data_IF_709004793385
#
_entry.id   IF_709004793385
#
_cell.length_a   1.000
_cell.length_b   1.000
_cell.length_c   1.000
_cell.angle_alpha   90.00
_cell.angle_beta   90.00
_cell.angle_gamma   90.00
#
_symmetry.space_group_name_H-M   'P 1'
#
loop_
_entity.id
_entity.type
_entity.pdbx_description
1 polymer ?
#
# COMPACT_ATOMS: atom_id res chain seq x y z
N UNK A 1 8.47 -8.10 24.35
CA UNK A 1 8.21 -7.04 24.99
C UNK A 1 7.84 -6.99 26.30
N UNK A 2 8.28 -6.38 27.54
CA UNK A 2 7.51 -6.29 28.51
C UNK A 2 7.25 -5.41 29.17
N UNK A 3 5.65 -5.56 28.96
CA UNK A 3 4.67 -4.07 29.13
C UNK A 3 4.68 -3.44 30.80
N UNK A 4 5.49 -2.41 30.80
CA UNK A 4 5.35 -2.03 32.48
C UNK A 4 4.92 -0.88 32.86
N UNK A 5 5.15 -0.39 31.34
CA UNK A 5 4.40 1.57 31.41
C UNK A 5 3.42 2.23 30.18
N UNK A 6 2.25 2.50 30.91
CA UNK A 6 1.32 3.13 30.14
C UNK A 6 1.98 4.95 29.80
N UNK A 7 2.30 5.12 28.73
CA UNK A 7 2.66 6.37 28.13
C UNK A 7 1.54 7.52 27.90
N UNK A 8 1.59 8.20 28.53
CA UNK A 8 0.32 9.21 28.54
C UNK A 8 0.53 10.39 27.41
N UNK A 9 -0.43 10.74 27.14
CA UNK A 9 -0.68 12.20 26.17
C UNK A 9 0.78 13.53 26.36
N UNK A 10 0.96 13.68 27.43
CA UNK A 10 2.20 14.39 27.87
C UNK A 10 3.65 13.76 27.65
N UNK A 11 3.74 12.36 26.89
CA UNK A 11 5.22 11.82 27.08
C UNK A 11 5.32 11.10 28.46
N UNK A 12 4.67 11.05 30.03
CA UNK A 12 5.32 10.96 30.78
C UNK A 12 4.88 9.45 31.18
N UNK A 13 5.77 8.20 31.97
CA UNK A 13 5.32 7.40 31.85
C UNK A 13 4.72 6.79 33.43
N UNK A 14 3.51 6.30 33.42
CA UNK A 14 2.24 5.72 34.30
C UNK A 14 2.59 3.84 34.62
N UNK A 15 3.13 3.75 35.64
CA UNK A 15 3.71 2.10 35.72
C UNK A 15 2.15 1.79 35.50
N UNK A 16 2.20 0.33 34.76
CA UNK A 16 0.72 -0.42 35.12
C UNK A 16 0.87 -1.09 36.16
N UNK A 17 -0.50 -1.02 36.73
CA UNK A 17 -1.10 -2.25 37.81
C UNK A 17 -0.22 -3.36 37.61
N UNK A 18 -0.78 -3.94 36.81
CA UNK A 18 -0.24 -4.99 36.15
C UNK A 18 0.42 -5.17 34.94
N UNK A 19 1.60 -5.53 35.09
CA UNK A 19 2.55 -5.81 34.06
C UNK A 19 2.11 -7.14 32.99
N UNK A 20 2.42 -7.28 32.28
CA UNK A 20 2.02 -8.22 30.87
C UNK A 20 3.81 -8.21 29.90
N UNK A 21 3.59 -9.74 29.36
CA UNK A 21 3.94 -9.81 28.23
C UNK A 21 3.94 -9.98 26.85
N UNK A 22 4.38 -8.90 25.71
CA UNK A 22 3.64 -9.28 24.33
C UNK A 22 5.27 -9.99 23.90
N UNK A 23 4.70 -10.85 22.65
CA UNK A 23 6.11 -11.38 22.03
C UNK A 23 5.20 -11.44 20.24
N UNK A 24 6.16 -11.23 19.70
CA UNK A 24 5.90 -11.65 18.19
C UNK A 24 6.89 -11.61 17.67
N UNK A 25 6.97 -12.60 16.53
CA UNK A 25 7.60 -13.36 15.83
C UNK A 25 7.53 -13.33 14.32
N UNK A 26 8.19 -13.05 13.28
CA UNK A 26 7.53 -12.65 11.97
C UNK A 26 7.81 -14.07 11.41
N UNK A 27 6.56 -14.41 11.20
CA UNK A 27 6.15 -15.67 10.34
C UNK A 27 7.17 -16.31 9.35
N UNK A 28 7.61 -15.05 8.25
CA UNK A 28 8.22 -15.58 7.13
C UNK A 28 9.42 -15.47 7.67
N UNK A 29 10.22 -14.50 8.63
CA UNK A 29 11.78 -14.55 8.75
C UNK A 29 11.98 -15.66 9.45
N UNK A 30 10.91 -16.38 10.17
CA UNK A 30 11.19 -17.59 11.01
C UNK A 30 11.16 -18.90 10.06
N UNK A 31 10.23 -18.80 9.18
CA UNK A 31 10.14 -19.63 7.88
C UNK A 31 11.52 -19.70 7.05
N UNK A 32 12.04 -18.70 6.16
CA UNK A 32 12.92 -18.33 5.82
C UNK A 32 14.76 -18.72 6.61
N UNK A 33 14.51 -18.75 8.48
CA UNK A 33 15.66 -19.82 8.81
C UNK A 33 15.43 -20.56 8.96
N UNK A 34 14.08 -21.11 9.11
CA UNK A 34 13.97 -22.91 9.81
C UNK A 34 14.36 -23.29 8.45
N UNK A 35 14.07 -22.58 7.11
CA UNK A 35 14.33 -23.45 5.65
C UNK A 35 15.53 -23.27 5.22
N UNK A 36 16.50 -22.19 5.95
CA UNK A 36 17.87 -22.28 5.35
C UNK A 36 17.80 -21.13 4.12
N UNK A 37 16.62 -20.45 3.87
CA UNK A 37 16.76 -19.69 2.65
C UNK A 37 17.38 -18.22 2.95
N UNK A 38 17.62 -17.71 2.09
CA UNK A 38 18.76 -16.18 2.41
C UNK A 38 17.65 -15.36 2.45
N UNK A 39 16.38 -15.14 1.87
CA UNK A 39 15.85 -14.36 2.16
C UNK A 39 13.72 -14.80 2.11
N UNK A 40 13.04 -14.07 2.38
CA UNK A 40 11.79 -14.69 2.72
C UNK A 40 11.00 -14.80 1.43
N UNK A 41 11.38 -14.42 0.24
CA UNK A 41 11.14 -14.63 -1.22
C UNK A 41 11.58 -15.96 -1.36
N UNK A 42 11.95 -16.54 -0.87
CA UNK A 42 12.61 -18.08 -1.25
C UNK A 42 11.62 -19.40 -0.69
N UNK A 43 11.30 -18.97 0.54
CA UNK A 43 10.63 -19.70 1.50
C UNK A 43 9.57 -20.37 0.57
N UNK A 44 8.50 -21.38 1.18
CA UNK A 44 7.25 -21.70 0.78
C UNK A 44 6.24 -20.75 0.85
N UNK A 45 6.12 -19.47 1.49
CA UNK A 45 5.20 -19.16 1.50
C UNK A 45 4.92 -17.60 0.62
N UNK A 46 6.26 -17.81 -0.22
CA UNK A 46 6.58 -16.67 -1.39
C UNK A 46 7.15 -17.17 -2.75
N UNK A 47 7.87 -18.58 -2.36
CA UNK A 47 7.97 -18.63 -3.93
C UNK A 47 7.17 -19.00 -4.94
N UNK A 48 5.66 -19.49 -4.60
CA UNK A 48 5.14 -20.06 -5.53
C UNK A 48 4.45 -18.53 -6.48
N UNK A 49 4.36 -17.52 -5.72
CA UNK A 49 4.35 -16.25 -6.23
C UNK A 49 5.30 -15.76 -6.91
N UNK A 50 6.53 -15.80 -6.62
CA UNK A 50 7.59 -15.30 -7.60
C UNK A 50 7.61 -16.18 -8.88
N UNK A 51 7.84 -17.40 -8.83
CA UNK A 51 7.54 -18.39 -9.76
C UNK A 51 6.58 -18.12 -10.62
N UNK A 52 5.28 -17.83 -9.93
CA UNK A 52 4.20 -17.21 -11.36
C UNK A 52 4.87 -16.19 -11.47
N UNK A 53 4.99 -14.78 -10.75
CA UNK A 53 5.88 -13.42 -11.66
C UNK A 53 6.56 -13.91 -12.62
N UNK A 54 7.85 -14.78 -12.77
CA UNK A 54 8.65 -15.22 -13.55
C UNK A 54 7.76 -16.06 -14.53
N UNK A 55 7.08 -16.98 -14.61
CA UNK A 55 5.97 -17.35 -15.67
C UNK A 55 5.56 -16.30 -16.87
N UNK A 56 4.41 -15.41 -15.84
CA UNK A 56 3.75 -14.38 -15.92
C UNK A 56 4.94 -13.45 -17.23
N UNK A 57 6.08 -13.00 -16.98
CA UNK A 57 6.89 -12.43 -17.54
C UNK A 57 7.92 -12.95 -18.97
N UNK A 58 7.53 -13.62 -19.64
CA UNK A 58 8.51 -14.63 -20.16
C UNK A 58 9.14 -13.74 -21.40
N UNK A 59 10.71 -14.03 -21.29
CA UNK A 59 11.73 -13.37 -21.76
C UNK A 59 12.50 -12.43 -20.73
N UNK A 60 12.73 -12.13 -19.86
CA UNK A 60 13.15 -11.35 -18.77
C UNK A 60 14.39 -12.41 -17.80
N UNK A 61 15.01 -12.64 -17.96
CA UNK A 61 16.37 -12.92 -16.93
C UNK A 61 16.13 -12.03 -16.16
N UNK A 62 15.32 -12.29 -14.98
CA UNK A 62 15.02 -11.46 -14.03
C UNK A 62 16.58 -11.26 -13.31
N UNK A 63 16.95 -10.18 -13.50
CA UNK A 63 18.13 -9.61 -13.31
C UNK A 63 17.83 -8.74 -11.82
N UNK A 64 19.26 -8.19 -11.02
CA UNK A 64 18.64 -7.84 -10.00
C UNK A 64 17.93 -7.15 -9.63
N UNK A 65 17.39 -6.30 -10.35
CA UNK A 65 16.59 -4.56 -10.61
C UNK A 65 14.99 -5.50 -10.98
N UNK A 66 15.10 -6.37 -11.33
CA UNK A 66 13.71 -7.17 -12.15
C UNK A 66 13.31 -8.28 -11.02
N UNK A 67 14.45 -8.65 -10.44
CA UNK A 67 14.01 -9.50 -8.95
C UNK A 67 13.54 -8.47 -7.81
N UNK A 68 13.86 -7.25 -8.30
CA UNK A 68 13.30 -6.35 -6.99
C UNK A 68 12.00 -5.93 -6.88
N UNK A 69 11.77 -5.41 -8.47
CA UNK A 69 10.41 -5.41 -8.57
C UNK A 69 9.63 -5.80 -8.71
N UNK A 70 9.46 -7.55 -9.01
CA UNK A 70 9.08 -8.94 -8.12
C UNK A 70 8.68 -8.93 -6.95
N UNK A 71 9.49 -9.03 -6.18
CA UNK A 71 9.35 -8.95 -4.83
C UNK A 71 8.32 -8.01 -4.07
N UNK A 72 9.04 -6.74 -4.59
CA UNK A 72 7.67 -5.31 -4.12
C UNK A 72 6.06 -6.32 -4.72
N UNK A 73 6.18 -6.29 -6.25
CA UNK A 73 4.86 -6.99 -6.75
C UNK A 73 4.54 -8.24 -5.84
N UNK A 74 5.14 -8.88 -5.13
CA UNK A 74 4.60 -10.30 -4.64
C UNK A 74 4.27 -9.56 -3.37
N UNK A 75 4.78 -8.66 -2.45
CA UNK A 75 4.73 -8.55 -0.68
C UNK A 75 3.10 -7.38 -1.29
N UNK A 76 2.92 -6.61 -1.69
CA UNK A 76 2.35 -5.65 -1.91
C UNK A 76 1.22 -6.04 -2.20
N UNK A 77 0.62 -6.91 -3.13
CA UNK A 77 -0.26 -7.70 -4.07
C UNK A 77 -1.26 -8.79 -2.87
N UNK A 78 -0.10 -9.80 -1.84
CA UNK A 78 -0.65 -10.15 -0.87
C UNK A 78 -1.30 -9.33 0.05
N UNK A 79 -0.44 -8.06 0.35
CA UNK A 79 -1.16 -7.13 1.30
C UNK A 79 -2.02 -6.66 0.95
N UNK A 80 -2.52 -5.91 -0.51
CA UNK A 80 -3.79 -5.68 -0.85
C UNK A 80 -5.12 -6.71 -0.71
N UNK A 81 -4.55 -8.10 -1.07
CA UNK A 81 -5.75 -9.18 -0.82
C UNK A 81 -5.89 -9.18 0.04
N UNK A 82 -5.13 -9.24 1.83
CA UNK A 82 -5.83 -8.79 3.03
C UNK A 82 -6.67 -7.89 3.30
N UNK A 83 -6.17 -6.43 2.63
CA UNK A 83 -6.89 -5.38 3.24
C UNK A 83 -8.02 -5.94 2.65
N UNK A 84 -8.25 -6.13 1.51
CA UNK A 84 -9.47 -6.07 0.78
C UNK A 84 -10.19 -6.91 1.12
N UNK A 85 -9.66 -8.65 1.80
CA UNK A 85 -10.68 -9.45 2.70
C UNK A 85 -11.22 -9.12 3.68
N UNK A 86 -10.74 -8.31 4.65
CA UNK A 86 -11.25 -7.30 5.33
C UNK A 86 -11.80 -6.34 5.18
N UNK A 87 -12.48 -6.01 4.43
CA UNK A 87 -13.23 -5.14 3.32
C UNK A 87 -12.57 -3.77 3.40
N UNK A 88 -11.26 -3.32 3.36
CA UNK A 88 -11.23 -1.95 3.09
C UNK A 88 -10.85 -1.87 1.18
N UNK A 89 -11.24 -0.76 1.13
CA UNK A 89 -11.58 -0.35 -0.34
C UNK A 89 -11.02 0.92 -0.91
N UNK A 90 -10.10 0.86 -2.30
CA UNK A 90 -9.50 1.83 -2.30
C UNK A 90 -9.77 3.52 -2.21
N UNK A 91 -9.41 4.27 -1.66
CA UNK A 91 -10.40 5.53 -1.32
C UNK A 91 -8.99 6.86 -1.54
N UNK A 92 -9.40 7.80 -1.03
CA UNK A 92 -8.40 8.99 -1.05
C UNK A 92 -8.21 9.34 0.41
N UNK A 93 -8.79 8.39 1.52
CA UNK A 93 -8.87 8.47 2.82
C UNK A 93 -8.31 7.39 3.79
N UNK A 94 -7.42 7.76 4.84
CA UNK A 94 -6.97 6.77 5.71
C UNK A 94 -6.88 5.52 4.94
N UNK A 95 -7.09 4.10 5.71
CA UNK A 95 -6.93 2.77 5.04
C UNK A 95 -6.95 2.57 3.78
N UNK A 96 -8.09 3.18 2.88
CA UNK A 96 -8.73 3.30 2.08
C UNK A 96 -7.69 3.87 0.76
N UNK A 97 -6.50 4.75 1.64
CA UNK A 97 -5.51 5.44 0.76
C UNK A 97 -4.13 4.73 0.81
N UNK A 98 -4.21 3.93 1.54
CA UNK A 98 -3.04 3.27 2.00
C UNK A 98 -2.91 2.26 1.21
N UNK A 99 -4.08 1.70 0.99
CA UNK A 99 -4.49 0.32 -0.21
C UNK A 99 -4.47 0.72 -1.33
N UNK A 100 -4.84 1.68 -1.82
CA UNK A 100 -4.54 2.81 -3.09
C UNK A 100 -2.98 2.73 -3.31
N UNK A 101 -2.06 3.31 -3.04
CA UNK A 101 -1.00 3.55 -2.82
C UNK A 101 -0.10 2.54 -2.95
N UNK A 102 -0.35 1.37 -2.35
CA UNK A 102 0.08 0.07 -2.11
C UNK A 102 -0.08 -0.34 -3.77
N UNK A 103 -1.12 -0.86 -4.04
CA UNK A 103 -2.08 -1.15 -5.17
C UNK A 103 -1.41 -0.97 -6.85
N UNK A 104 -1.11 0.44 -6.46
CA UNK A 104 -0.39 1.65 -7.77
C UNK A 104 0.80 1.29 -8.19
N UNK A 105 1.50 1.41 -6.63
CA UNK A 105 2.81 1.02 -6.80
C UNK A 105 3.12 -0.48 -7.30
N UNK A 106 2.25 -1.61 -7.01
CA UNK A 106 2.49 -2.82 -7.83
C UNK A 106 2.21 -2.73 -9.21
N UNK A 107 1.08 -2.32 -9.80
CA UNK A 107 0.67 -1.93 -11.35
C UNK A 107 1.79 -1.15 -11.83
N UNK A 108 2.64 -0.03 -11.12
CA UNK A 108 3.29 0.74 -12.01
C UNK A 108 4.92 -0.59 -12.51
N UNK A 109 5.08 -1.40 -11.09
CA UNK A 109 5.91 -2.25 -11.55
C UNK A 109 5.65 -3.42 -12.22
N UNK A 110 4.18 -3.96 -11.91
CA UNK A 110 3.93 -5.04 -12.96
C UNK A 110 3.91 -4.43 -14.51
N UNK A 111 3.45 -2.93 -14.80
CA UNK A 111 4.11 -2.04 -15.92
C UNK A 111 4.97 -2.30 -16.27
N UNK A 112 6.15 -2.30 -15.98
CA UNK A 112 7.63 -2.27 -16.18
C UNK A 112 7.81 -4.04 -16.17
N UNK A 113 7.48 -4.57 -15.82
CA UNK A 113 7.80 -6.22 -16.06
C UNK A 113 6.88 -6.52 -17.21
N UNK A 114 6.01 -5.69 -17.73
CA UNK A 114 5.13 -6.52 -19.09
C UNK A 114 4.23 -7.57 -18.68
N UNK A 115 3.64 -7.32 -17.45
CA UNK A 115 3.00 -8.58 -17.37
C UNK A 115 1.80 -8.22 -17.90
N UNK A 116 0.91 -9.51 -18.56
CA UNK A 116 -0.49 -9.51 -18.82
C UNK A 116 -1.25 -9.13 -17.55
N UNK A 117 -2.96 -8.23 -18.98
CA UNK A 117 -3.71 -7.54 -17.61
C UNK A 117 -4.80 -8.33 -16.64
N UNK A 118 -4.16 -9.86 -16.55
CA UNK A 118 -4.80 -10.38 -15.66
C UNK A 118 -3.92 -11.09 -14.38
N UNK A 119 -2.59 -10.76 -14.53
CA UNK A 119 -1.68 -10.99 -13.43
C UNK A 119 -2.35 -11.19 -12.19
N UNK A 120 -2.47 -10.25 -11.65
CA UNK A 120 -3.16 -10.49 -10.25
C UNK A 120 -4.27 -11.55 -9.44
N UNK A 121 -4.62 -12.09 -11.07
CA UNK A 121 -5.84 -13.32 -10.74
C UNK A 121 -4.59 -14.56 -10.56
N UNK A 122 -3.96 -14.88 -10.91
CA UNK A 122 -2.99 -15.93 -10.77
C UNK A 122 -2.21 -15.54 -9.50
N UNK A 123 -1.96 -14.73 -9.13
CA UNK A 123 -0.80 -14.53 -7.77
C UNK A 123 -2.40 -14.56 -6.71
N UNK A 124 -3.35 -13.97 -6.99
CA UNK A 124 -4.60 -14.31 -6.09
C UNK A 124 -4.61 -15.83 -5.40
N UNK A 125 -4.28 -17.06 -7.06
CA UNK A 125 -5.15 -18.12 -6.56
C UNK A 125 -3.62 -18.98 -6.09
N UNK A 126 -2.62 -18.86 -6.16
CA UNK A 126 -1.03 -18.79 -5.01
C UNK A 126 -1.33 -18.15 -3.87
N UNK A 127 -1.93 -17.11 -3.24
CA UNK A 127 -2.40 -16.42 -2.59
C UNK A 127 -3.52 -17.47 -1.19
N UNK A 128 -4.21 -17.59 -2.23
CA UNK A 128 -5.55 -18.83 -1.49
C UNK A 128 -4.96 -19.60 -1.74
N UNK A 129 -4.20 -20.75 -2.10
CA UNK A 129 -3.70 -21.75 -1.38
C UNK A 129 -2.73 -22.13 -0.52
N UNK A 130 -1.96 -21.06 -0.69
CA UNK A 130 -1.01 -20.70 0.67
C UNK A 130 -1.80 -20.46 2.35
N UNK A 131 -2.30 -19.73 2.06
CA UNK A 131 -3.02 -19.18 3.08
C UNK A 131 -4.96 -19.30 3.62
N UNK A 132 -5.28 -20.06 2.51
CA UNK A 132 -6.91 -19.92 2.34
C UNK A 132 -7.32 -20.99 3.34
N UNK A 133 -6.25 -22.42 4.03
CA UNK A 133 -7.11 -23.13 4.87
C UNK A 133 -7.01 -22.21 6.21
N UNK A 134 -6.41 -21.16 6.90
CA UNK A 134 -6.09 -20.32 7.78
C UNK A 134 -6.93 -18.90 7.61
N UNK A 135 -7.45 -18.89 6.41
CA UNK A 135 -7.99 -17.45 6.09
C UNK A 135 -8.99 -17.37 5.08
N UNK A 136 -10.00 -18.52 5.61
CA UNK A 136 -11.31 -18.61 4.45
C UNK A 136 -12.02 -17.42 4.12
N UNK A 137 -12.04 -15.81 4.31
CA UNK A 137 -12.27 -15.33 4.04
C UNK A 137 -11.45 -14.75 2.78
N UNK A 138 -10.27 -15.50 2.18
CA UNK A 138 -10.04 -15.16 0.43
C UNK A 138 -10.90 -15.65 -0.34
N UNK A 139 -11.30 -16.89 0.24
CA UNK A 139 -12.50 -17.64 -1.35
C UNK A 139 -13.37 -16.99 -1.13
N UNK A 140 -14.23 -16.45 0.11
CA UNK A 140 -15.65 -16.07 0.45
C UNK A 140 -15.50 -14.57 -0.62
N UNK A 141 -14.43 -14.03 -0.20
CA UNK A 141 -14.33 -12.59 -0.89
C UNK A 141 -13.78 -12.26 -2.05
N UNK A 142 -13.58 -13.64 -2.90
CA UNK A 142 -12.87 -13.40 -4.19
C UNK A 142 -12.49 -12.47 -5.58
N UNK A 143 -14.36 -12.79 -5.66
CA UNK A 143 -14.87 -11.95 -6.27
C UNK A 143 -14.70 -10.36 -6.13
N UNK A 144 -14.76 -9.35 -4.94
CA UNK A 144 -14.85 -8.26 -4.36
C UNK A 144 -13.28 -8.00 -4.84
N UNK A 145 -12.01 -9.34 -4.47
CA UNK A 145 -10.72 -8.90 -4.59
C UNK A 145 -10.43 -8.65 -5.36
N UNK A 146 -10.67 -9.34 -6.74
CA UNK A 146 -10.31 -9.20 -7.83
C UNK A 146 -11.08 -7.98 -8.67
N UNK A 147 -12.22 -7.72 -8.25
CA UNK A 147 -13.15 -6.82 -9.07
C UNK A 147 -12.51 -5.34 -8.41
N UNK A 148 -11.80 -5.24 -7.02
CA UNK A 148 -11.70 -4.09 -6.37
C UNK A 148 -10.18 -3.94 -7.07
N UNK A 149 -9.16 -4.93 -7.06
CA UNK A 149 -8.01 -4.53 -7.61
C UNK A 149 -7.92 -4.07 -9.10
N UNK A 150 -8.92 -4.79 -9.94
CA UNK A 150 -8.90 -4.71 -11.59
C UNK A 150 -9.42 -3.10 -12.02
N UNK A 151 -10.34 -3.17 -10.94
CA UNK A 151 -11.20 -1.32 -10.99
C UNK A 151 -10.04 -0.28 -11.00
N UNK A 152 -9.39 -0.63 -9.70
CA UNK A 152 -7.73 0.46 -9.92
C UNK A 152 -7.32 0.28 -10.71
N UNK A 153 -6.63 -1.00 -10.93
CA UNK A 153 -5.49 -1.00 -12.58
C UNK A 153 -6.25 -0.48 -13.68
N UNK A 154 -7.48 -0.42 -13.90
CA UNK A 154 -7.99 0.53 -15.22
C UNK A 154 -7.79 1.61 -14.66
N UNK A 155 -8.55 2.43 -13.95
CA UNK A 155 -8.44 4.03 -13.47
C UNK A 155 -6.84 3.68 -13.51
N UNK A 156 -5.76 3.36 -13.58
CA UNK A 156 -4.72 4.19 -12.95
C UNK A 156 -3.79 4.11 -14.36
N UNK A 157 -4.29 2.94 -14.70
CA UNK A 157 -3.34 2.61 -16.49
C UNK A 157 -3.61 4.11 -16.92
N UNK A 158 -4.66 4.70 -17.11
CA UNK A 158 -4.73 5.84 -17.85
C UNK A 158 -3.91 6.89 -17.22
N UNK A 159 -3.91 6.80 -16.05
CA UNK A 159 -3.33 8.14 -15.09
C UNK A 159 -1.10 8.00 -15.47
N UNK A 160 -0.99 6.23 -15.00
CA UNK A 160 -0.22 6.02 -15.15
C UNK A 160 0.79 6.88 -16.27
N UNK A 161 0.06 6.36 -17.44
CA UNK A 161 0.68 6.76 -19.01
C UNK A 161 1.17 8.47 -18.84
N UNK A 162 0.14 9.30 -18.62
CA UNK A 162 0.10 10.63 -18.43
C UNK A 162 1.22 10.90 -17.31
N UNK A 163 0.55 10.67 -16.27
CA UNK A 163 2.24 10.89 -15.30
C UNK A 163 3.54 10.36 -15.51
N UNK A 164 3.54 9.60 -16.47
CA UNK A 164 4.68 9.21 -16.54
C UNK A 164 5.80 10.00 -17.37
N UNK A 165 5.09 10.33 -19.05
CA UNK A 165 5.28 11.33 -19.76
C UNK A 165 5.61 13.16 -19.26
N UNK A 166 4.61 13.07 -18.08
CA UNK A 166 4.79 14.38 -17.38
C UNK A 166 5.99 14.44 -16.32
N UNK A 167 6.34 12.88 -15.41
CA UNK A 167 7.89 13.09 -14.92
C UNK A 167 8.44 12.81 -15.69
N UNK A 168 8.53 13.07 -16.75
CA UNK A 168 9.97 12.48 -17.79
C UNK A 168 10.20 14.17 -17.91
N UNK A 169 9.66 14.87 -18.48
CA UNK A 169 9.31 16.23 -18.67
C UNK A 169 10.01 17.02 -17.42
N UNK A 170 9.73 16.54 -16.30
CA UNK A 170 10.28 17.82 -15.09
C UNK A 170 11.64 17.29 -14.37
N UNK A 171 11.63 15.90 -14.65
CA UNK A 171 13.27 14.41 -14.35
C UNK A 171 14.13 15.57 -16.07
N UNK A 172 13.88 15.63 -16.95
CA UNK A 172 14.49 16.31 -18.22
C UNK A 172 15.05 18.18 -17.30
N UNK A 173 13.88 18.88 -17.24
CA UNK A 173 13.98 20.17 -16.56
C UNK A 173 14.94 20.04 -15.46
N UNK A 174 14.98 19.31 -14.27
CA UNK A 174 15.69 18.92 -13.15
C UNK A 174 16.93 19.56 -13.60
N UNK A 175 17.45 18.13 -14.64
CA UNK A 175 18.77 17.94 -15.32
C UNK A 175 19.75 19.04 -16.45
N UNK A 176 18.36 20.14 -16.79
CA UNK A 176 18.97 20.95 -17.82
C UNK A 176 18.89 22.30 -16.79
N UNK A 177 18.24 22.57 -15.42
CA UNK A 177 18.77 23.33 -15.08
C UNK A 177 20.19 24.11 -14.50
N UNK A 178 20.31 25.10 -14.02
CA UNK A 178 21.99 25.27 -14.11
C UNK A 178 22.50 25.41 -12.58
N UNK A 179 21.48 24.40 -11.55
CA UNK A 179 21.97 24.32 -10.17
C UNK A 179 22.87 23.07 -10.49
N UNK A 180 24.25 22.66 -9.02
CA UNK A 180 24.68 21.87 -8.68
C UNK A 180 24.71 20.33 -9.92
N UNK A 181 25.59 20.36 -10.60
CA UNK A 181 25.33 18.63 -11.06
C UNK A 181 24.69 17.85 -10.67
N UNK A 182 25.54 17.94 -8.86
CA UNK A 182 25.48 16.77 -7.72
C UNK A 182 24.11 16.89 -7.10
N UNK A 183 23.56 18.04 -7.24
CA UNK A 183 21.79 18.04 -6.36
C UNK A 183 20.63 18.26 -7.47
N UNK A 184 20.40 17.32 -8.43
CA UNK A 184 19.56 17.33 -8.92
C UNK A 184 18.63 16.83 -7.91
N UNK A 185 17.34 17.72 -8.38
CA UNK A 185 16.03 17.40 -7.48
C UNK A 185 14.51 18.20 -8.69
N UNK A 186 13.83 17.22 -8.15
CA UNK A 186 12.22 17.38 -8.34
C UNK A 186 11.97 18.45 -6.91
N UNK A 187 11.34 20.03 -7.47
CA UNK A 187 10.35 20.36 -6.32
C UNK A 187 9.69 20.10 -5.85
N UNK A 188 8.88 20.21 -4.24
CA UNK A 188 7.47 19.75 -3.91
C UNK A 188 6.69 19.99 -4.35
N UNK A 189 6.29 20.62 -4.99
CA UNK A 189 5.53 21.80 -6.25
C UNK A 189 5.33 20.57 -7.22
N UNK A 190 6.15 20.19 -8.04
CA UNK A 190 5.85 19.67 -8.80
C UNK A 190 5.52 17.77 -9.23
N UNK A 191 6.36 18.02 -7.85
CA UNK A 191 5.97 16.56 -7.15
C UNK A 191 4.51 16.49 -6.58
N UNK A 192 3.77 17.77 -6.13
CA UNK A 192 2.29 18.03 -5.76
C UNK A 192 1.00 18.14 -6.55
N UNK A 193 1.76 18.20 -7.91
CA UNK A 193 1.09 18.62 -8.98
C UNK A 193 1.00 16.93 -10.02
N UNK A 194 2.12 16.12 -10.12
CA UNK A 194 2.14 14.65 -10.05
C UNK A 194 1.00 14.10 -9.42
N UNK A 195 1.13 14.33 -7.73
CA UNK A 195 0.15 13.41 -6.97
C UNK A 195 -1.17 14.11 -7.66
N UNK A 196 -1.83 15.42 -7.02
CA UNK A 196 -3.48 15.75 -7.80
C UNK A 196 -3.55 15.49 -8.67
N UNK A 197 -2.39 15.87 -9.97
CA UNK A 197 -3.40 15.63 -11.34
C UNK A 197 -3.21 14.21 -11.86
N UNK A 198 -2.24 13.72 -11.66
CA UNK A 198 -1.95 12.10 -11.93
C UNK A 198 -2.10 11.11 -11.17
N UNK A 199 -2.39 11.32 -10.06
CA UNK A 199 -2.88 10.19 -8.64
C UNK A 199 -1.17 10.24 -8.39
N UNK A 200 0.35 10.47 -8.71
CA UNK A 200 1.36 9.57 -8.23
C UNK A 200 1.36 9.48 -6.39
N UNK A 201 1.43 8.76 -5.76
CA UNK A 201 1.81 8.66 -4.67
C UNK A 201 3.63 9.30 -4.40
N UNK A 202 3.74 9.88 -3.34
CA UNK A 202 4.98 10.50 -3.41
C UNK A 202 5.93 9.68 -3.27
N UNK A 203 5.58 8.36 -2.61
CA UNK A 203 6.38 7.47 -2.86
C UNK A 203 7.20 6.72 -4.39
N UNK A 204 6.04 6.77 -5.28
CA UNK A 204 6.34 6.52 -6.59
C UNK A 204 7.24 7.31 -7.24
N UNK A 205 6.89 8.88 -7.27
CA UNK A 205 7.73 10.17 -7.61
C UNK A 205 9.02 9.91 -7.09
N UNK A 206 9.36 9.77 -6.10
CA UNK A 206 10.65 9.50 -5.45
C UNK A 206 11.46 8.02 -5.50
N UNK A 207 10.64 6.86 -6.11
CA UNK A 207 11.32 5.50 -6.76
C UNK A 207 11.85 6.16 -8.29
N UNK A 208 10.71 7.14 -8.79
CA UNK A 208 11.03 7.63 -10.44
C UNK A 208 12.40 8.22 -10.35
N UNK A 209 12.65 9.00 -9.73
CA UNK A 209 13.28 10.44 -9.53
C UNK A 209 14.57 8.90 -9.26
N UNK A 210 14.97 8.49 -8.10
CA UNK A 210 15.98 7.80 -7.80
C UNK A 210 16.43 6.82 -8.79
N UNK A 211 15.44 6.45 -9.58
CA UNK A 211 16.07 5.40 -10.69
C UNK A 211 16.61 6.66 -11.82
N UNK A 212 16.69 7.61 -11.82
CA UNK A 212 17.16 8.81 -12.41
C UNK A 212 18.51 9.87 -11.87
N UNK A 213 18.49 9.28 -10.98
CA UNK A 213 19.70 9.90 -9.86
C UNK A 213 19.84 11.50 -9.28
N UNK A 214 18.14 11.46 -9.41
CA UNK A 214 17.60 12.94 -8.91
C UNK A 214 16.61 12.63 -7.28
N UNK A 215 16.92 13.62 -6.35
CA UNK A 215 15.81 13.59 -5.03
C UNK A 215 15.06 14.19 -5.62
N UNK A 216 13.85 14.24 -4.53
CA UNK A 216 12.31 15.01 -4.58
C UNK A 216 12.47 16.01 -3.48
N UNK A 217 12.14 17.15 -3.23
CA UNK A 217 11.80 17.39 -2.07
C UNK A 217 10.85 16.98 -1.37
N UNK A 218 10.75 16.16 -0.42
CA UNK A 218 9.83 15.64 0.42
C UNK A 218 9.58 16.97 1.57
N UNK A 219 10.07 17.62 1.87
CA UNK A 219 9.23 18.82 3.06
C UNK A 219 8.64 20.01 2.42
N UNK A 220 8.81 20.17 1.03
CA UNK A 220 8.13 21.24 0.49
C UNK A 220 6.92 20.03 -0.30
N UNK A 221 7.05 19.01 -0.86
CA UNK A 221 5.71 18.33 -0.73
C UNK A 221 4.99 18.02 0.21
N UNK A 222 5.44 17.94 1.56
CA UNK A 222 4.28 18.10 2.66
C UNK A 222 3.51 18.91 3.24
N UNK A 223 4.68 19.90 2.81
CA UNK A 223 4.20 21.08 3.31
C UNK A 223 2.59 21.90 2.18
N UNK A 224 2.86 21.56 0.62
CA UNK A 224 1.72 21.68 -0.05
C UNK A 224 0.43 20.51 0.25
N UNK A 225 1.00 19.54 0.37
CA UNK A 225 0.27 18.34 0.72
C UNK A 225 -0.94 18.75 2.09
N UNK A 226 -0.23 19.29 2.59
CA UNK A 226 -0.85 20.29 4.20
C UNK A 226 -1.79 21.21 3.77
N UNK A 227 -1.61 22.07 3.04
CA UNK A 227 -2.58 23.19 2.45
C UNK A 227 -3.52 22.84 1.65
N UNK A 228 -3.06 21.97 0.56
CA UNK A 228 -4.26 21.43 0.10
C UNK A 228 -5.45 20.50 1.30
N UNK A 229 -4.71 19.55 2.41
CA UNK A 229 -5.92 19.00 3.14
C UNK A 229 -6.75 20.11 3.97
N UNK A 230 -5.81 21.39 4.38
CA UNK A 230 -6.90 22.43 4.90
C UNK A 230 -7.64 23.26 4.34
N UNK A 231 -7.09 23.17 2.52
CA UNK A 231 -8.32 23.28 1.56
C UNK A 231 -9.53 22.57 1.42
N UNK A 232 -9.23 21.43 1.29
CA UNK A 232 -10.39 20.70 1.47
C UNK A 232 -11.01 20.11 2.51
N UNK A 233 -10.81 20.84 3.37
CA UNK A 233 -11.50 20.40 4.83
C UNK A 233 -12.57 21.84 5.07
N UNK A 234 -11.87 22.70 4.83
CA UNK A 234 -12.68 24.08 5.12
C UNK A 234 -13.98 23.77 3.43
N UNK A 235 -13.80 23.10 2.38
CA UNK A 235 -14.55 23.01 1.33
C UNK A 235 -15.83 21.98 1.84
N UNK A 236 -15.11 21.04 2.82
CA UNK A 236 -16.42 20.19 3.28
C UNK A 236 -17.05 20.77 4.32
N UNK A 237 -16.63 21.74 5.39
CA UNK A 237 -17.89 22.03 6.15
C UNK A 237 -18.45 23.59 5.47
N UNK A 238 -18.37 23.88 4.65
CA UNK A 238 -19.30 24.53 3.59
C UNK A 238 -20.21 23.41 2.87
N UNK A 239 -19.97 22.71 2.37
CA UNK A 239 -20.92 21.42 1.82
C UNK A 239 -21.94 20.74 2.66
N UNK A 240 -21.19 20.91 3.99
CA UNK A 240 -21.85 19.77 4.98
C UNK A 240 -23.12 20.67 5.44
N UNK A 241 -22.87 21.86 5.29
CA UNK A 241 -24.28 22.94 6.26
C UNK A 241 -25.49 22.74 5.28
N UNK A 242 -25.75 22.25 4.33
CA UNK A 242 -26.88 21.77 3.48
C UNK A 242 -27.43 20.45 3.49
N UNK A 243 -26.91 19.50 4.06
CA UNK A 243 -27.13 18.17 4.14
C UNK A 243 -27.09 17.60 5.10
N UNK A 244 -26.35 17.79 6.08
CA UNK A 244 -26.39 17.09 8.11
C UNK A 244 -27.78 17.09 8.60
N UNK A 245 -29.36 16.67 7.56
CA UNK A 245 -30.37 16.65 8.25
C UNK A 245 -30.83 15.10 8.09
N UNK A 246 -30.15 14.31 7.03
CA UNK A 246 -30.50 13.26 6.73
C UNK A 246 -29.69 11.80 6.49
N UNK A 247 -28.51 11.95 6.58
CA UNK A 247 -27.93 10.68 6.85
C UNK A 247 -27.71 10.23 8.47
N UNK A 248 -27.58 10.53 9.72
CA UNK A 248 -27.53 10.00 10.99
C UNK A 248 -27.39 8.65 11.32
N UNK A 249 -28.61 7.67 10.79
CA UNK A 249 -29.10 6.41 11.40
C UNK A 249 -29.41 5.31 11.09
N UNK A 250 -28.32 5.19 10.09
CA UNK A 250 -27.70 3.73 9.53
C UNK A 250 -26.71 2.72 9.55
N UNK A 251 -25.32 3.63 9.20
CA UNK A 251 -24.45 3.65 9.54
C UNK A 251 -23.33 2.63 10.72
N UNK A 252 -23.86 3.45 11.82
CA UNK A 252 -23.01 3.43 12.75
C UNK A 252 -23.37 2.38 13.84
N UNK A 253 -24.56 1.86 13.75
CA UNK A 253 -25.15 0.45 14.13
C UNK A 253 -24.74 -0.65 13.75
N UNK A 254 -24.01 -1.31 13.01
CA UNK A 254 -23.36 -2.35 12.10
C UNK A 254 -21.85 -2.35 12.95
N UNK A 255 -21.36 -1.13 12.60
CA UNK A 255 -20.03 -1.50 13.95
C UNK A 255 -19.90 -1.50 15.35
N UNK A 256 -21.00 -1.30 15.67
CA UNK A 256 -21.76 -1.50 17.44
C UNK A 256 -21.87 -3.50 17.71
N UNK A 257 -22.40 -3.97 16.68
CA UNK A 257 -22.99 -5.03 16.94
C UNK A 257 -22.13 -6.50 16.89
N UNK A 258 -20.98 -6.45 15.92
CA UNK A 258 -19.68 -7.21 15.61
C UNK A 258 -18.73 -7.32 16.54
N UNK A 259 -18.34 -6.38 17.37
CA UNK A 259 -17.70 -6.12 18.50
C UNK A 259 -17.76 -7.02 19.60
N UNK A 260 -18.93 -7.59 20.02
CA UNK A 260 -19.39 -8.25 21.05
C UNK A 260 -19.47 -9.47 20.98
N UNK A 261 -19.60 -10.44 20.34
CA UNK A 261 -19.49 -11.62 20.12
C UNK A 261 -17.70 -12.61 20.44
N UNK A 262 -16.88 -12.01 20.06
CA UNK A 262 -16.13 -12.76 19.84
C UNK A 262 -15.12 -12.89 21.96
N UNK A 263 -15.99 -12.57 23.01
CA UNK A 263 -15.19 -12.39 23.96
C UNK A 263 -16.15 -13.87 25.17
N UNK A 264 -17.39 -13.94 24.28
CA UNK A 264 -18.28 -15.09 25.02
C UNK A 264 -17.60 -16.53 24.51
N UNK A 265 -16.71 -17.17 24.09
CA UNK A 265 -16.62 -18.48 23.74
C UNK A 265 -15.24 -19.13 24.64
N UNK A 266 -14.84 -18.19 25.41
CA UNK A 266 -13.51 -19.07 26.28
C UNK A 266 -13.81 -19.31 27.97
N UNK A 267 -15.46 -19.95 27.57
CA UNK A 267 -15.19 -19.81 29.00
C UNK A 267 -16.29 -21.25 29.68
N UNK A 268 -15.76 -22.47 29.02
CA UNK A 268 -16.54 -23.83 29.13
C UNK A 268 -15.85 -24.65 28.63
N UNK A 269 -14.44 -24.99 29.06
CA UNK A 269 -13.96 -26.68 29.52
C UNK A 269 -13.27 -26.40 30.70
#
# INVERSE_FOLDING_TARGET
MFNEYYCLPDKSLKKLERPGVDTGMGLERLAAAAQGMPTIFETDLFAPIMDALKVLSPGKDLDKRETRHARIIADHIKGAIFLISDGVVPSNVEAGYVLRRVLRKSIRYAKLLELPGDWFTVIFTEVAEIYGAAYPKLENYRSEILTAIKNEEEKFAKALEKGTKEFEKLAEKAKAAPRDPEHLEISGVDAFALFETYGFPLELTGEMAAEKGIAVDEESFRREFKKHQEISRAGTEKKFGKYSALTSNKWVRILRRNACVLILFIRKK
#
